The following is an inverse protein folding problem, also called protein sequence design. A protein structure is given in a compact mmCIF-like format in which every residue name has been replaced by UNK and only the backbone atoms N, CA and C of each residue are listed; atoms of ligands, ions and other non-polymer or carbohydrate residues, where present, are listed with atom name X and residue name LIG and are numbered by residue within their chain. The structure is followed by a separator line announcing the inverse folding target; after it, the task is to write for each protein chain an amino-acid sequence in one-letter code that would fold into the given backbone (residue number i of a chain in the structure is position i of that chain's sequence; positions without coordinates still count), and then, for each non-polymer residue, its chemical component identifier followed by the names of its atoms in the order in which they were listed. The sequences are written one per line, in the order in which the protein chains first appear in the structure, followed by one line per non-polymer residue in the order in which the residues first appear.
data_IF_105564032632
#
_entry.id   IF_105564032632
#
_cell.length_a   1.000
_cell.length_b   1.000
_cell.length_c   1.000
_cell.angle_alpha   90.00
_cell.angle_beta   90.00
_cell.angle_gamma   90.00
#
_symmetry.space_group_name_H-M   'P 1'
#
loop_
_entity.id
_entity.type
_entity.pdbx_description
1 polymer ?
2 polymer ?
#
# COMPACT_ATOMS: atom_id res chain seq x y z
N UNK A 5 3.86 -23.17 -20.83
CA UNK A 5 3.63 -22.09 -19.81
C UNK A 5 4.93 -21.38 -19.49
N UNK A 6 5.04 -20.12 -19.87
CA UNK A 6 6.26 -19.39 -19.59
C UNK A 6 6.41 -19.28 -18.07
N UNK A 7 7.46 -18.60 -17.63
CA UNK A 7 7.77 -18.40 -16.21
C UNK A 7 9.24 -18.00 -16.27
N UNK A 8 9.89 -17.86 -15.12
CA UNK A 8 11.31 -17.50 -15.13
C UNK A 8 12.05 -18.14 -13.98
N UNK A 9 13.30 -17.75 -13.79
CA UNK A 9 14.07 -18.26 -12.67
C UNK A 9 13.51 -17.45 -11.51
N UNK A 10 14.34 -17.11 -10.53
CA UNK A 10 13.84 -16.36 -9.38
C UNK A 10 12.61 -17.14 -8.94
N UNK A 11 11.43 -16.68 -9.31
CA UNK A 11 10.20 -17.40 -8.94
C UNK A 11 10.29 -18.70 -9.71
N UNK A 12 10.82 -19.72 -9.06
CA UNK A 12 11.04 -21.03 -9.64
C UNK A 12 12.05 -21.62 -8.67
N UNK A 13 12.82 -20.70 -8.07
CA UNK A 13 13.86 -21.01 -7.07
C UNK A 13 13.57 -20.25 -5.79
N UNK A 14 12.69 -19.26 -5.87
CA UNK A 14 12.30 -18.45 -4.73
C UNK A 14 11.90 -19.31 -3.54
N UNK A 15 11.72 -18.67 -2.39
CA UNK A 15 11.33 -19.38 -1.19
C UNK A 15 10.09 -18.69 -0.68
N UNK A 16 9.67 -17.67 -1.42
CA UNK A 16 8.52 -16.86 -1.07
C UNK A 16 8.19 -16.15 -2.36
N UNK A 17 6.94 -16.18 -2.78
CA UNK A 17 6.58 -15.57 -4.05
C UNK A 17 5.92 -14.21 -3.92
N UNK A 18 6.23 -13.50 -2.83
CA UNK A 18 5.72 -12.16 -2.61
C UNK A 18 6.87 -11.30 -2.12
N UNK A 19 6.84 -10.00 -2.43
CA UNK A 19 7.91 -9.10 -2.01
C UNK A 19 8.00 -9.12 -0.48
N UNK A 20 9.14 -9.54 0.06
CA UNK A 20 9.23 -9.58 1.52
C UNK A 20 9.38 -8.18 2.12
N UNK A 21 8.83 -8.00 3.32
CA UNK A 21 8.89 -6.73 4.01
C UNK A 21 8.44 -5.54 3.18
N UNK A 22 7.53 -5.77 2.24
CA UNK A 22 7.04 -4.72 1.36
C UNK A 22 6.30 -3.57 2.05
N UNK A 23 6.00 -3.75 3.33
CA UNK A 23 5.28 -2.72 4.07
C UNK A 23 6.28 -1.72 4.68
N UNK A 24 7.55 -2.10 4.65
CA UNK A 24 8.61 -1.27 5.17
C UNK A 24 9.00 -0.17 4.18
N UNK A 25 8.87 -0.47 2.89
CA UNK A 25 9.19 0.47 1.82
C UNK A 25 8.12 1.54 1.80
N UNK A 26 8.45 2.76 1.32
CA UNK A 26 7.49 3.84 1.27
C UNK A 26 6.73 3.91 -0.03
N UNK A 27 5.56 4.53 0.01
CA UNK A 27 4.71 4.66 -1.16
C UNK A 27 3.96 5.98 -1.17
N UNK A 28 3.27 6.21 -2.28
CA UNK A 28 2.49 7.42 -2.45
C UNK A 28 1.06 7.10 -2.07
N UNK A 29 0.34 8.10 -1.56
CA UNK A 29 -1.04 7.92 -1.15
C UNK A 29 -2.04 8.63 -2.06
N UNK A 30 -2.26 8.08 -3.23
CA UNK A 30 -3.22 8.60 -4.19
C UNK A 30 -4.55 8.99 -3.52
N UNK A 31 -5.48 9.53 -4.30
CA UNK A 31 -6.77 9.92 -3.77
C UNK A 31 -7.83 9.83 -4.86
N UNK A 32 -8.64 8.79 -4.77
CA UNK A 32 -9.70 8.51 -5.74
C UNK A 32 -10.48 9.73 -6.20
N UNK A 33 -10.49 10.77 -5.39
CA UNK A 33 -11.22 11.99 -5.72
C UNK A 33 -10.59 12.73 -6.90
N UNK A 34 -9.45 13.39 -6.66
CA UNK A 34 -8.79 14.08 -7.74
C UNK A 34 -7.88 13.13 -8.51
N UNK A 35 -6.59 13.34 -8.36
CA UNK A 35 -5.61 12.49 -9.01
C UNK A 35 -4.32 12.75 -8.26
N UNK A 36 -4.50 13.42 -7.13
CA UNK A 36 -3.40 13.84 -6.28
C UNK A 36 -2.70 12.78 -5.46
N UNK A 37 -1.51 13.16 -5.03
CA UNK A 37 -0.66 12.34 -4.18
C UNK A 37 -0.59 13.15 -2.90
N UNK A 38 -1.24 12.67 -1.85
CA UNK A 38 -1.24 13.37 -0.58
C UNK A 38 0.12 14.04 -0.43
N UNK A 39 0.13 15.29 0.01
CA UNK A 39 1.38 16.01 0.19
C UNK A 39 1.46 16.75 1.53
N UNK A 40 2.57 16.54 2.24
CA UNK A 40 2.80 17.20 3.52
C UNK A 40 3.90 18.23 3.31
N UNK A 41 3.51 19.37 2.72
CA UNK A 41 4.38 20.50 2.42
C UNK A 41 5.44 20.75 3.49
N UNK A 42 6.70 20.98 3.06
CA UNK A 42 7.83 21.23 3.96
C UNK A 42 7.45 22.10 5.16
N UNK A 43 6.72 23.18 4.88
CA UNK A 43 6.30 24.09 5.94
C UNK A 43 5.53 23.27 6.97
N UNK A 44 4.63 22.42 6.48
CA UNK A 44 3.85 21.58 7.36
C UNK A 44 2.38 21.38 7.00
N UNK A 45 1.89 22.15 6.04
CA UNK A 45 0.49 22.00 5.65
C UNK A 45 0.37 20.86 4.65
N UNK A 46 -0.81 20.26 4.57
CA UNK A 46 -1.07 19.14 3.66
C UNK A 46 -2.02 19.47 2.51
N UNK A 47 -1.81 18.82 1.36
CA UNK A 47 -2.66 19.05 0.19
C UNK A 47 -2.45 18.02 -0.92
N UNK A 48 -3.14 18.25 -2.05
CA UNK A 48 -3.04 17.36 -3.18
C UNK A 48 -2.06 17.81 -4.25
N UNK A 49 -1.89 17.00 -5.29
CA UNK A 49 -0.96 17.29 -6.39
C UNK A 49 -0.85 16.12 -7.35
N UNK A 50 -0.66 16.41 -8.62
CA UNK A 50 -0.51 15.35 -9.60
C UNK A 50 0.96 15.18 -9.94
N UNK A 51 1.75 16.21 -9.64
CA UNK A 51 3.19 16.20 -9.92
C UNK A 51 3.87 14.95 -9.39
N UNK A 52 3.90 13.90 -10.21
CA UNK A 52 4.51 12.63 -9.86
C UNK A 52 5.97 12.83 -9.46
N UNK A 53 6.39 14.07 -9.26
CA UNK A 53 7.75 14.37 -8.88
C UNK A 53 7.80 15.08 -7.52
N UNK A 54 6.64 15.59 -7.08
CA UNK A 54 6.56 16.30 -5.81
C UNK A 54 7.31 15.58 -4.70
N UNK A 55 8.47 16.11 -4.31
CA UNK A 55 9.30 15.50 -3.28
C UNK A 55 8.65 15.36 -1.91
N UNK A 56 7.33 15.53 -1.84
CA UNK A 56 6.64 15.42 -0.56
C UNK A 56 5.36 14.60 -0.63
N UNK A 57 5.43 13.50 -1.38
CA UNK A 57 4.30 12.60 -1.54
C UNK A 57 4.75 11.18 -1.15
N UNK A 58 6.06 11.04 -0.98
CA UNK A 58 6.66 9.76 -0.60
C UNK A 58 6.40 9.47 0.88
N UNK A 59 5.26 8.83 1.14
CA UNK A 59 4.89 8.49 2.49
C UNK A 59 5.42 7.13 2.94
N UNK A 60 5.76 7.06 4.23
CA UNK A 60 6.31 5.88 4.89
C UNK A 60 5.40 5.54 6.05
N UNK A 61 4.54 4.54 5.86
CA UNK A 61 3.60 4.14 6.89
C UNK A 61 4.19 3.12 7.88
N UNK A 62 3.45 2.84 8.93
CA UNK A 62 3.88 1.89 9.94
C UNK A 62 2.76 1.75 10.96
N UNK A 63 2.73 0.63 11.68
CA UNK A 63 1.69 0.39 12.66
C UNK A 63 2.24 -0.09 13.98
N UNK A 64 1.92 0.62 15.05
CA UNK A 64 2.41 0.22 16.36
C UNK A 64 1.44 -0.79 16.94
N UNK A 65 0.28 -0.91 16.28
CA UNK A 65 -0.77 -1.84 16.66
C UNK A 65 -1.61 -2.14 15.43
N UNK A 66 -2.34 -3.24 15.48
CA UNK A 66 -3.20 -3.66 14.37
C UNK A 66 -4.12 -2.54 13.90
N UNK A 67 -4.18 -2.33 12.59
CA UNK A 67 -5.09 -1.31 12.07
C UNK A 67 -4.71 0.14 12.21
N UNK A 68 -4.13 0.50 13.35
CA UNK A 68 -3.71 1.87 13.60
C UNK A 68 -2.37 2.08 12.92
N UNK A 69 -2.24 3.19 12.19
CA UNK A 69 -1.01 3.49 11.50
C UNK A 69 -0.61 4.95 11.45
N UNK A 70 0.69 5.17 11.25
CA UNK A 70 1.30 6.49 11.12
C UNK A 70 1.55 6.73 9.65
N UNK A 71 1.29 7.95 9.18
CA UNK A 71 1.57 8.27 7.79
C UNK A 71 2.72 9.25 7.92
N UNK A 72 3.78 9.03 7.16
CA UNK A 72 4.96 9.88 7.26
C UNK A 72 5.65 10.15 5.92
N UNK A 73 6.47 11.20 5.89
CA UNK A 73 7.20 11.56 4.67
C UNK A 73 8.62 11.04 4.72
N UNK A 74 9.15 10.69 3.56
CA UNK A 74 10.50 10.17 3.48
C UNK A 74 11.53 11.29 3.35
N UNK A 75 11.06 12.51 3.12
CA UNK A 75 11.95 13.67 2.97
C UNK A 75 12.25 14.34 4.29
N UNK A 76 11.21 14.73 5.01
CA UNK A 76 11.37 15.39 6.30
C UNK A 76 11.35 14.39 7.45
N UNK A 77 10.16 14.22 8.02
CA UNK A 77 9.96 13.32 9.13
C UNK A 77 8.76 13.84 9.87
N UNK A 78 7.81 14.38 9.09
CA UNK A 78 6.57 14.94 9.62
C UNK A 78 5.46 13.89 9.79
N UNK A 79 5.15 13.58 11.04
CA UNK A 79 4.12 12.61 11.41
C UNK A 79 2.69 13.09 11.20
N UNK A 80 2.33 13.30 9.94
CA UNK A 80 0.99 13.76 9.54
C UNK A 80 -0.06 13.62 10.63
N UNK A 81 -0.86 14.65 10.84
CA UNK A 81 -1.88 14.53 11.88
C UNK A 81 -3.12 15.38 11.61
N UNK A 82 -4.10 15.24 12.48
CA UNK A 82 -5.36 15.97 12.34
C UNK A 82 -5.68 16.69 13.65
N UNK A 83 -5.83 18.02 13.57
CA UNK A 83 -6.12 18.84 14.75
C UNK A 83 -7.60 18.83 15.12
N UNK A 84 -7.89 19.19 16.37
CA UNK A 84 -9.24 19.22 16.87
C UNK A 84 -10.25 19.90 15.94
N UNK A 85 -9.76 20.66 14.97
CA UNK A 85 -10.64 21.37 14.05
C UNK A 85 -11.02 20.46 12.88
N UNK A 86 -10.13 19.52 12.55
CA UNK A 86 -10.37 18.61 11.46
C UNK A 86 -9.37 18.97 10.37
N UNK A 87 -8.30 19.63 10.79
CA UNK A 87 -7.25 20.07 9.87
C UNK A 87 -6.06 19.11 9.90
N UNK A 88 -5.68 18.65 8.71
CA UNK A 88 -4.55 17.74 8.59
C UNK A 88 -3.27 18.57 8.52
N UNK A 89 -2.36 18.34 9.45
CA UNK A 89 -1.11 19.08 9.42
C UNK A 89 0.10 18.15 9.30
N UNK A 90 1.02 18.22 10.25
CA UNK A 90 2.18 17.35 10.19
C UNK A 90 3.11 17.38 11.38
N UNK A 91 2.59 17.03 12.56
CA UNK A 91 3.40 17.04 13.77
C UNK A 91 4.85 16.64 13.52
N UNK A 92 5.73 17.09 14.39
CA UNK A 92 7.15 16.78 14.33
C UNK A 92 7.39 15.63 15.27
N UNK A 93 6.48 15.47 16.22
CA UNK A 93 6.56 14.41 17.21
C UNK A 93 5.38 13.44 17.06
N UNK A 94 5.61 12.15 17.33
CA UNK A 94 4.52 11.18 17.23
C UNK A 94 3.58 11.43 18.38
N UNK A 95 2.33 11.75 18.10
CA UNK A 95 1.38 11.97 19.17
C UNK A 95 -0.03 11.63 18.76
N UNK A 96 -0.83 11.23 19.76
CA UNK A 96 -2.21 10.86 19.56
C UNK A 96 -2.90 11.61 18.44
N UNK A 97 -2.42 12.80 18.12
CA UNK A 97 -3.00 13.59 17.05
C UNK A 97 -2.65 13.00 15.69
N UNK A 98 -1.63 12.15 15.64
CA UNK A 98 -1.22 11.59 14.36
C UNK A 98 -1.47 10.09 14.11
N UNK A 99 -2.42 9.52 14.84
CA UNK A 99 -2.77 8.11 14.67
C UNK A 99 -4.05 7.91 13.85
N UNK A 100 -3.93 7.24 12.72
CA UNK A 100 -5.08 6.97 11.86
C UNK A 100 -5.47 5.49 11.86
N UNK A 101 -6.72 5.23 11.56
CA UNK A 101 -7.23 3.87 11.51
C UNK A 101 -7.36 3.50 10.05
N UNK A 102 -6.62 2.49 9.60
CA UNK A 102 -6.66 2.07 8.20
C UNK A 102 -7.62 0.94 7.90
N UNK A 103 -8.28 1.03 6.75
CA UNK A 103 -9.22 -0.02 6.37
C UNK A 103 -9.37 -0.15 4.86
N UNK A 104 -9.29 -1.38 4.39
CA UNK A 104 -9.41 -1.72 2.97
C UNK A 104 -10.89 -1.92 2.60
N UNK A 105 -11.51 -0.85 2.09
CA UNK A 105 -12.92 -0.87 1.72
C UNK A 105 -13.21 -1.81 0.54
N UNK A 106 -14.37 -2.47 0.57
CA UNK A 106 -14.75 -3.39 -0.48
C UNK A 106 -14.37 -2.89 -1.87
N UNK A 107 -14.42 -1.59 -2.08
CA UNK A 107 -14.04 -1.04 -3.38
C UNK A 107 -12.52 -1.00 -3.37
N UNK A 108 -11.96 -1.94 -2.65
CA UNK A 108 -10.53 -2.07 -2.50
C UNK A 108 -9.75 -0.77 -2.30
N UNK A 109 -10.45 0.30 -1.91
CA UNK A 109 -9.80 1.58 -1.63
C UNK A 109 -9.60 1.66 -0.13
N UNK A 110 -8.49 2.22 0.31
CA UNK A 110 -8.28 2.35 1.74
C UNK A 110 -8.87 3.67 2.21
N UNK A 111 -9.09 3.78 3.50
CA UNK A 111 -9.64 4.99 4.10
C UNK A 111 -8.94 5.20 5.43
N UNK A 112 -8.65 6.45 5.77
CA UNK A 112 -7.99 6.71 7.05
C UNK A 112 -8.95 7.45 7.96
N UNK A 113 -9.12 6.99 9.19
CA UNK A 113 -10.03 7.68 10.11
C UNK A 113 -9.25 8.16 11.31
N UNK A 114 -9.30 9.46 11.55
CA UNK A 114 -8.56 10.06 12.63
C UNK A 114 -8.88 9.38 13.95
N UNK A 115 -8.15 8.32 14.24
CA UNK A 115 -8.34 7.55 15.45
C UNK A 115 -8.90 8.39 16.58
N UNK A 116 -8.21 9.47 16.92
CA UNK A 116 -8.64 10.35 17.99
C UNK A 116 -10.10 10.79 17.85
N UNK A 117 -10.45 11.29 16.66
CA UNK A 117 -11.83 11.72 16.46
C UNK A 117 -12.65 10.64 15.80
N UNK A 118 -12.15 9.41 15.86
CA UNK A 118 -12.83 8.28 15.27
C UNK A 118 -14.34 8.45 15.44
N UNK A 119 -14.76 8.55 16.70
CA UNK A 119 -16.17 8.71 17.06
C UNK A 119 -17.00 9.55 16.08
N UNK A 120 -16.39 10.59 15.53
CA UNK A 120 -17.07 11.49 14.62
C UNK A 120 -16.89 11.13 13.14
N UNK A 121 -16.07 10.12 12.87
CA UNK A 121 -15.84 9.68 11.50
C UNK A 121 -15.22 10.73 10.61
N UNK A 122 -14.07 11.26 11.03
CA UNK A 122 -13.38 12.26 10.23
C UNK A 122 -12.30 11.56 9.42
N UNK A 123 -12.33 11.72 8.10
CA UNK A 123 -11.36 11.08 7.25
C UNK A 123 -10.25 12.00 6.79
N UNK A 124 -9.30 11.39 6.08
CA UNK A 124 -8.16 12.10 5.54
C UNK A 124 -8.38 12.17 4.05
N UNK A 125 -9.51 12.72 3.64
CA UNK A 125 -9.78 12.83 2.22
C UNK A 125 -9.15 14.06 1.58
N UNK A 126 -9.49 14.33 0.33
CA UNK A 126 -8.95 15.48 -0.36
C UNK A 126 -10.01 16.09 -1.25
N UNK A 127 -10.30 17.36 -1.01
CA UNK A 127 -11.31 18.08 -1.79
C UNK A 127 -10.87 18.19 -3.24
N UNK A 128 -11.78 17.84 -4.14
CA UNK A 128 -11.61 17.83 -5.60
C UNK A 128 -10.48 18.67 -6.20
N UNK A 129 -10.45 19.97 -5.90
CA UNK A 129 -9.41 20.83 -6.44
C UNK A 129 -8.06 20.27 -6.01
N UNK A 130 -8.09 19.55 -4.90
CA UNK A 130 -6.86 18.95 -4.39
C UNK A 130 -6.46 19.54 -3.07
N UNK A 131 -7.33 20.33 -2.45
CA UNK A 131 -6.99 20.92 -1.17
C UNK A 131 -7.42 19.98 -0.05
N UNK A 132 -6.74 20.05 1.09
CA UNK A 132 -7.09 19.20 2.23
C UNK A 132 -8.56 19.41 2.53
N UNK A 133 -9.22 18.42 3.09
CA UNK A 133 -10.62 18.57 3.41
C UNK A 133 -10.73 18.72 4.91
N UNK A 134 -11.59 19.64 5.36
CA UNK A 134 -11.78 19.84 6.79
C UNK A 134 -12.35 18.53 7.32
N UNK A 135 -11.86 18.10 8.47
CA UNK A 135 -12.33 16.87 9.04
C UNK A 135 -13.84 16.77 8.85
N UNK A 136 -14.63 17.44 9.69
CA UNK A 136 -16.09 17.45 9.63
C UNK A 136 -16.63 17.46 8.20
N UNK A 137 -15.85 17.99 7.27
CA UNK A 137 -16.28 18.05 5.88
C UNK A 137 -16.46 16.67 5.25
N UNK A 138 -15.62 15.72 5.63
CA UNK A 138 -15.71 14.37 5.06
C UNK A 138 -17.00 13.64 5.41
N UNK A 139 -17.36 12.71 4.54
CA UNK A 139 -18.54 11.88 4.70
C UNK A 139 -18.12 10.51 4.23
N UNK A 140 -18.52 9.48 4.95
CA UNK A 140 -18.18 8.14 4.52
C UNK A 140 -18.96 7.87 3.24
N UNK A 141 -18.25 7.81 2.11
CA UNK A 141 -18.92 7.54 0.85
C UNK A 141 -18.39 8.36 -0.29
N UNK A 142 -17.88 9.55 0.01
CA UNK A 142 -17.34 10.43 -1.03
C UNK A 142 -15.93 10.03 -1.43
N UNK A 143 -15.68 10.00 -2.74
CA UNK A 143 -14.38 9.64 -3.28
C UNK A 143 -13.24 10.36 -2.55
N UNK A 144 -13.54 11.56 -2.06
CA UNK A 144 -12.56 12.37 -1.35
C UNK A 144 -11.72 11.56 -0.36
N UNK A 145 -12.39 10.69 0.38
CA UNK A 145 -11.73 9.86 1.40
C UNK A 145 -11.14 8.55 0.90
N UNK A 146 -11.44 8.20 -0.34
CA UNK A 146 -10.92 6.96 -0.88
C UNK A 146 -9.51 7.07 -1.43
N UNK A 147 -8.53 6.75 -0.60
CA UNK A 147 -7.14 6.78 -1.03
C UNK A 147 -6.74 5.43 -1.53
N UNK A 148 -5.77 5.41 -2.43
CA UNK A 148 -5.29 4.17 -3.01
C UNK A 148 -3.78 4.24 -3.22
N UNK A 149 -3.02 3.49 -2.41
CA UNK A 149 -1.56 3.42 -2.46
C UNK A 149 -1.01 3.26 -3.86
N UNK A 150 0.22 3.73 -4.05
CA UNK A 150 0.88 3.65 -5.35
C UNK A 150 2.38 3.55 -5.20
N UNK A 151 3.03 2.83 -6.12
CA UNK A 151 4.48 2.67 -6.09
C UNK A 151 5.13 4.03 -6.37
N UNK A 152 6.28 4.27 -5.76
CA UNK A 152 6.96 5.55 -5.95
C UNK A 152 7.10 5.96 -7.41
N UNK A 153 7.53 5.03 -8.25
CA UNK A 153 7.69 5.32 -9.68
C UNK A 153 6.83 4.44 -10.57
N UNK A 154 6.72 4.83 -11.83
CA UNK A 154 5.94 4.09 -12.82
C UNK A 154 6.68 2.84 -13.29
N UNK A 155 6.04 2.10 -14.20
CA UNK A 155 6.63 0.88 -14.72
C UNK A 155 6.12 0.55 -16.12
N UNK B 119 -10.72 21.82 -38.29
CA UNK B 119 -9.96 22.06 -37.04
C UNK B 119 -10.72 21.52 -35.83
N UNK B 120 -10.17 20.49 -35.19
CA UNK B 120 -10.78 19.84 -34.01
C UNK B 120 -10.46 20.53 -32.68
N UNK B 121 -11.35 20.35 -31.70
CA UNK B 121 -11.19 20.96 -30.39
C UNK B 121 -11.87 20.12 -29.30
N UNK B 122 -11.30 20.17 -28.09
CA UNK B 122 -11.81 19.43 -26.93
C UNK B 122 -13.11 20.03 -26.41
N UNK B 123 -14.24 19.45 -26.78
CA UNK B 123 -15.52 19.97 -26.33
C UNK B 123 -15.57 20.04 -24.82
N UNK B 124 -14.75 19.23 -24.17
CA UNK B 124 -14.70 19.23 -22.71
C UNK B 124 -13.26 19.30 -22.22
N UNK B 125 -12.64 20.48 -22.29
CA UNK B 125 -11.25 20.69 -21.86
C UNK B 125 -11.12 20.64 -20.35
N UNK B 126 -11.89 21.48 -19.67
CA UNK B 126 -11.86 21.55 -18.23
C UNK B 126 -11.74 20.16 -17.62
N UNK B 127 -12.57 19.24 -18.10
CA UNK B 127 -12.55 17.86 -17.60
C UNK B 127 -11.56 17.01 -18.37
N UNK B 128 -10.28 17.39 -18.34
CA UNK B 128 -9.25 16.64 -19.03
C UNK B 128 -7.81 16.90 -18.58
N UNK B 129 -7.61 17.05 -17.28
CA UNK B 129 -6.28 17.29 -16.72
C UNK B 129 -5.93 16.12 -15.80
N UNK B 130 -6.87 15.18 -15.70
CA UNK B 130 -6.73 13.99 -14.88
C UNK B 130 -6.38 12.77 -15.74
N UNK B 131 -5.08 12.55 -15.95
CA UNK B 131 -4.62 11.42 -16.75
C UNK B 131 -4.21 10.28 -15.82
N UNK B 132 -3.89 10.63 -14.58
CA UNK B 132 -3.50 9.64 -13.59
C UNK B 132 -4.77 8.92 -13.12
N UNK B 133 -4.92 7.66 -13.53
CA UNK B 133 -6.10 6.89 -13.14
C UNK B 133 -5.74 5.60 -12.39
N UNK B 134 -5.27 5.76 -11.15
CA UNK B 134 -4.91 4.62 -10.30
C UNK B 134 -6.18 3.94 -9.88
N UNK B 135 -6.37 2.69 -10.28
CA UNK B 135 -7.58 1.97 -9.92
C UNK B 135 -7.36 0.50 -9.55
N UNK B 136 -8.32 -0.10 -8.82
CA UNK B 136 -8.23 -1.50 -8.42
C UNK B 136 -8.54 -2.42 -9.61
N UNK B 137 -8.04 -3.66 -9.54
CA UNK B 137 -8.23 -4.63 -10.62
C UNK B 137 -9.68 -4.89 -11.00
N UNK B 138 -9.86 -5.76 -12.00
CA UNK B 138 -11.17 -6.17 -12.52
C UNK B 138 -12.31 -5.13 -12.53
N UNK B 139 -11.97 -3.85 -12.65
CA UNK B 139 -13.00 -2.83 -12.65
C UNK B 139 -13.02 -1.96 -13.91
N UNK B 140 -14.06 -2.13 -14.72
CA UNK B 140 -14.23 -1.40 -15.98
C UNK B 140 -13.65 0.02 -15.92
N UNK B 141 -12.98 0.44 -16.99
CA UNK B 141 -12.39 1.77 -17.08
C UNK B 141 -12.86 2.43 -18.38
N UNK B 142 -13.13 3.73 -18.34
CA UNK B 142 -13.60 4.45 -19.52
C UNK B 142 -12.78 5.69 -19.85
N UNK B 143 -11.92 5.59 -20.86
CA UNK B 143 -11.10 6.72 -21.26
C UNK B 143 -11.75 7.43 -22.45
N UNK B 144 -12.05 8.72 -22.27
CA UNK B 144 -12.68 9.50 -23.31
C UNK B 144 -12.08 10.89 -23.42
N UNK B 145 -12.39 11.56 -24.53
CA UNK B 145 -11.90 12.90 -24.81
C UNK B 145 -12.72 13.48 -25.98
N UNK B 146 -13.91 14.02 -25.66
CA UNK B 146 -14.85 14.62 -26.61
C UNK B 146 -14.24 15.69 -27.53
N UNK B 147 -14.65 15.67 -28.79
CA UNK B 147 -14.16 16.63 -29.79
C UNK B 147 -15.22 16.98 -30.84
N UNK B 148 -14.81 17.78 -31.83
CA UNK B 148 -15.70 18.20 -32.91
C UNK B 148 -14.89 18.96 -33.96
N UNK B 149 -15.57 19.54 -34.94
CA UNK B 149 -14.90 20.30 -35.99
C UNK B 149 -15.56 20.26 -37.36
N UNK B 150 -14.83 20.66 -38.40
CA UNK B 150 -15.36 20.64 -39.76
C UNK B 150 -14.33 20.10 -40.75
N UNK B 151 -14.49 18.83 -41.16
CA UNK B 151 -15.56 17.92 -40.72
C UNK B 151 -15.19 17.16 -39.44
N UNK B 152 -16.06 16.23 -39.05
CA UNK B 152 -15.84 15.42 -37.85
C UNK B 152 -14.46 14.77 -37.91
N UNK B 153 -13.59 15.09 -36.95
CA UNK B 153 -12.24 14.53 -36.91
C UNK B 153 -12.19 13.09 -36.37
N UNK B 154 -11.19 12.33 -36.80
CA UNK B 154 -11.02 10.95 -36.37
C UNK B 154 -10.40 10.84 -34.98
N UNK B 155 -10.66 9.71 -34.32
CA UNK B 155 -10.13 9.48 -32.99
C UNK B 155 -9.18 8.28 -33.04
N UNK B 156 -7.90 8.55 -32.85
CA UNK B 156 -6.91 7.49 -32.88
C UNK B 156 -6.48 7.14 -31.46
N UNK B 157 -6.29 5.84 -31.20
CA UNK B 157 -5.88 5.36 -29.89
C UNK B 157 -4.56 4.61 -30.00
N UNK B 158 -4.00 4.24 -28.86
CA UNK B 158 -2.74 3.51 -28.82
C UNK B 158 -2.35 3.16 -27.39
N UNK B 159 -1.58 2.09 -27.22
CA UNK B 159 -1.16 1.65 -25.89
C UNK B 159 0.33 1.93 -25.69
N UNK B 160 0.67 2.51 -24.55
CA UNK B 160 2.06 2.85 -24.22
C UNK B 160 2.59 3.85 -25.24
N UNK B 161 2.01 3.81 -26.44
CA UNK B 161 2.41 4.72 -27.50
C UNK B 161 2.28 4.12 -28.89
N UNK B 162 1.56 3.02 -29.03
CA UNK B 162 1.39 2.38 -30.33
C UNK B 162 0.07 1.65 -30.51
N UNK B 163 -0.64 2.01 -31.58
CA UNK B 163 -1.94 1.43 -31.94
C UNK B 163 -2.50 0.38 -30.98
N UNK B 164 -3.54 0.78 -30.26
CA UNK B 164 -4.19 -0.12 -29.32
C UNK B 164 -5.31 -0.83 -30.08
N UNK B 165 -5.08 -2.10 -30.39
CA UNK B 165 -6.06 -2.90 -31.12
C UNK B 165 -7.37 -3.06 -30.38
N UNK B 166 -8.47 -3.14 -31.13
CA UNK B 166 -9.79 -3.32 -30.56
C UNK B 166 -9.97 -4.69 -29.95
N UNK B 167 -8.84 -5.27 -29.51
CA UNK B 167 -8.78 -6.59 -28.89
C UNK B 167 -7.30 -6.82 -28.63
N UNK B 168 -6.55 -5.71 -28.69
CA UNK B 168 -5.11 -5.69 -28.47
C UNK B 168 -4.68 -6.47 -27.23
N UNK B 169 -5.66 -6.93 -26.46
CA UNK B 169 -5.40 -7.70 -25.26
C UNK B 169 -6.62 -8.46 -24.79
N UNK B 170 -6.39 -9.40 -23.87
CA UNK B 170 -7.43 -10.24 -23.30
C UNK B 170 -8.66 -9.42 -22.94
N UNK B 171 -9.80 -10.10 -22.79
CA UNK B 171 -11.03 -9.40 -22.47
C UNK B 171 -11.45 -8.51 -23.61
N UNK B 172 -10.49 -8.18 -24.48
CA UNK B 172 -10.77 -7.33 -25.63
C UNK B 172 -11.38 -6.02 -25.20
N UNK B 173 -11.58 -5.10 -26.14
CA UNK B 173 -12.17 -3.82 -25.80
C UNK B 173 -13.58 -3.68 -26.38
N UNK B 174 -14.03 -2.44 -26.55
CA UNK B 174 -15.35 -2.15 -27.09
C UNK B 174 -15.54 -0.65 -27.06
N UNK B 175 -14.64 0.08 -27.72
CA UNK B 175 -14.69 1.53 -27.72
C UNK B 175 -15.72 2.10 -28.68
N UNK B 176 -16.39 3.16 -28.23
CA UNK B 176 -17.41 3.85 -29.02
C UNK B 176 -16.75 5.04 -29.69
N UNK B 177 -16.15 4.78 -30.85
CA UNK B 177 -15.47 5.78 -31.64
C UNK B 177 -16.35 7.01 -31.87
N UNK B 178 -17.60 6.93 -31.41
CA UNK B 178 -18.54 8.02 -31.54
C UNK B 178 -18.52 8.91 -30.30
N UNK B 179 -18.48 8.28 -29.12
CA UNK B 179 -18.46 8.99 -27.85
C UNK B 179 -17.04 9.45 -27.49
N UNK B 180 -16.09 9.15 -28.37
CA UNK B 180 -14.71 9.53 -28.16
C UNK B 180 -14.16 8.85 -26.91
N UNK B 181 -14.60 7.60 -26.70
CA UNK B 181 -14.20 6.82 -25.54
C UNK B 181 -13.42 5.55 -25.86
N UNK B 182 -12.87 4.94 -24.82
CA UNK B 182 -12.09 3.71 -24.91
C UNK B 182 -12.44 2.91 -23.66
N UNK B 183 -13.57 2.24 -23.66
CA UNK B 183 -14.00 1.48 -22.50
C UNK B 183 -13.34 0.10 -22.41
N UNK B 184 -12.65 -0.12 -21.29
CA UNK B 184 -11.95 -1.38 -20.99
C UNK B 184 -12.56 -1.97 -19.72
N UNK B 185 -12.84 -3.27 -19.71
CA UNK B 185 -13.42 -3.89 -18.53
C UNK B 185 -12.43 -4.81 -17.80
N UNK B 186 -12.76 -5.18 -16.56
CA UNK B 186 -11.92 -6.04 -15.73
C UNK B 186 -10.42 -5.78 -15.90
N UNK B 187 -10.02 -4.53 -15.72
CA UNK B 187 -8.62 -4.14 -15.87
C UNK B 187 -7.62 -5.05 -15.13
N UNK B 188 -6.37 -5.01 -15.59
CA UNK B 188 -5.29 -5.81 -15.03
C UNK B 188 -3.98 -5.00 -15.08
N UNK B 189 -3.11 -5.15 -14.07
CA UNK B 189 -1.85 -4.40 -14.05
C UNK B 189 -1.15 -4.38 -15.41
N UNK B 190 -1.33 -5.45 -16.17
CA UNK B 190 -0.72 -5.54 -17.50
C UNK B 190 -1.34 -4.52 -18.46
N UNK B 191 -2.34 -3.79 -17.97
CA UNK B 191 -3.01 -2.77 -18.77
C UNK B 191 -2.43 -1.41 -18.48
N UNK B 192 -1.90 -1.24 -17.29
CA UNK B 192 -1.33 0.04 -16.90
C UNK B 192 -0.42 0.57 -17.99
N UNK B 193 -0.87 1.60 -18.68
CA UNK B 193 -0.09 2.18 -19.75
C UNK B 193 -0.65 3.48 -20.29
N UNK B 194 0.13 4.55 -20.18
CA UNK B 194 -0.26 5.87 -20.68
C UNK B 194 -1.04 5.75 -21.98
N UNK B 195 -2.36 5.91 -21.90
CA UNK B 195 -3.23 5.86 -23.09
C UNK B 195 -3.40 7.24 -23.72
N UNK B 196 -3.21 7.32 -25.03
CA UNK B 196 -3.35 8.59 -25.74
C UNK B 196 -4.41 8.58 -26.81
N UNK B 197 -5.13 9.69 -26.90
CA UNK B 197 -6.17 9.86 -27.90
C UNK B 197 -5.59 10.78 -28.96
N UNK B 198 -5.94 10.54 -30.21
CA UNK B 198 -5.44 11.36 -31.30
C UNK B 198 -6.58 11.82 -32.19
N UNK B 199 -6.76 13.13 -32.24
CA UNK B 199 -7.80 13.76 -33.04
C UNK B 199 -7.11 14.42 -34.23
N UNK B 200 -7.19 13.77 -35.39
CA UNK B 200 -6.57 14.31 -36.59
C UNK B 200 -7.64 14.76 -37.56
N UNK B 201 -7.46 15.96 -38.10
CA UNK B 201 -8.40 16.53 -39.05
C UNK B 201 -7.62 17.23 -40.18
N UNK B 202 -8.28 17.42 -41.31
CA UNK B 202 -7.64 18.07 -42.46
C UNK B 202 -7.03 19.42 -42.13
N UNK B 203 -7.55 20.09 -41.10
CA UNK B 203 -7.07 21.40 -40.70
C UNK B 203 -6.25 21.42 -39.41
N UNK B 204 -6.26 20.31 -38.68
CA UNK B 204 -5.50 20.25 -37.44
C UNK B 204 -5.56 18.88 -36.81
N UNK B 205 -4.66 18.62 -35.87
CA UNK B 205 -4.66 17.34 -35.19
C UNK B 205 -4.18 17.51 -33.76
N UNK B 206 -5.09 17.27 -32.81
CA UNK B 206 -4.80 17.39 -31.40
C UNK B 206 -4.81 16.03 -30.73
N UNK B 207 -4.16 15.93 -29.58
CA UNK B 207 -4.09 14.67 -28.84
C UNK B 207 -3.66 14.87 -27.40
N UNK B 208 -4.29 14.14 -26.49
CA UNK B 208 -3.98 14.20 -25.06
C UNK B 208 -3.80 12.78 -24.54
N UNK B 209 -2.92 12.60 -23.55
CA UNK B 209 -2.65 11.27 -23.01
C UNK B 209 -3.03 11.03 -21.54
N UNK B 210 -3.60 9.86 -21.28
CA UNK B 210 -4.01 9.45 -19.93
C UNK B 210 -3.13 8.27 -19.50
N UNK B 211 -2.57 8.32 -18.30
CA UNK B 211 -1.71 7.24 -17.81
C UNK B 211 -2.48 6.34 -16.83
N UNK B 212 -2.78 5.13 -17.28
CA UNK B 212 -3.53 4.17 -16.47
C UNK B 212 -2.64 3.23 -15.66
N UNK B 213 -3.17 2.78 -14.53
CA UNK B 213 -2.47 1.83 -13.69
C UNK B 213 -3.52 0.87 -13.16
N UNK B 214 -3.08 -0.30 -12.72
CA UNK B 214 -4.01 -1.27 -12.17
C UNK B 214 -3.31 -1.99 -11.05
N UNK B 215 -3.97 -2.02 -9.90
CA UNK B 215 -3.42 -2.69 -8.74
C UNK B 215 -4.29 -3.88 -8.42
N UNK B 216 -3.73 -4.80 -7.64
CA UNK B 216 -4.43 -5.99 -7.22
C UNK B 216 -4.29 -6.08 -5.71
N UNK B 217 -5.22 -5.47 -5.01
CA UNK B 217 -5.23 -5.46 -3.55
C UNK B 217 -5.27 -6.88 -2.96
N UNK B 218 -4.62 -7.04 -1.82
CA UNK B 218 -4.57 -8.32 -1.10
C UNK B 218 -5.27 -8.12 0.23
N UNK B 219 -6.61 -8.21 0.23
CA UNK B 219 -7.43 -8.03 1.42
C UNK B 219 -7.35 -9.22 2.35
N UNK B 220 -6.15 -9.64 2.70
CA UNK B 220 -6.01 -10.78 3.59
C UNK B 220 -5.20 -10.45 4.84
N UNK B 221 -4.81 -11.50 5.56
CA UNK B 221 -4.04 -11.31 6.75
C UNK B 221 -2.60 -11.35 6.25
N UNK B 222 -1.63 -11.13 7.14
CA UNK B 222 -0.28 -11.19 6.62
C UNK B 222 0.04 -12.60 6.21
N UNK B 223 0.70 -12.71 5.06
CA UNK B 223 1.11 -14.00 4.51
C UNK B 223 2.58 -14.16 4.90
N UNK B 224 2.93 -15.23 5.60
CA UNK B 224 4.32 -15.40 5.97
C UNK B 224 4.97 -16.62 5.33
N UNK B 225 6.01 -16.38 4.55
CA UNK B 225 6.76 -17.47 3.94
C UNK B 225 6.84 -18.62 4.93
N UNK B 226 6.80 -19.85 4.44
CA UNK B 226 6.86 -21.01 5.32
C UNK B 226 8.28 -21.28 5.80
N UNK B 227 8.40 -22.15 6.78
CA UNK B 227 9.72 -22.49 7.28
C UNK B 227 10.38 -21.38 8.06
N UNK B 228 9.71 -20.25 8.12
CA UNK B 228 10.26 -19.11 8.82
C UNK B 228 9.30 -18.55 9.82
N UNK B 229 9.72 -18.48 11.10
CA UNK B 229 11.04 -18.90 11.55
C UNK B 229 11.20 -20.42 11.43
N UNK B 230 12.43 -20.90 11.55
CA UNK B 230 12.72 -22.33 11.47
C UNK B 230 13.49 -22.76 12.70
N UNK B 231 13.15 -23.94 13.25
CA UNK B 231 13.81 -24.46 14.44
C UNK B 231 15.31 -24.40 14.29
N UNK B 232 16.02 -24.04 15.35
CA UNK B 232 17.47 -24.02 15.26
C UNK B 232 18.10 -24.35 16.59
N UNK B 233 19.41 -24.56 16.58
CA UNK B 233 20.14 -24.90 17.80
C UNK B 233 21.29 -23.96 18.01
N UNK B 234 21.78 -23.86 19.23
CA UNK B 234 22.92 -22.99 19.54
C UNK B 234 23.61 -23.34 20.85
N UNK B 235 24.88 -22.97 20.95
CA UNK B 235 25.64 -23.23 22.18
C UNK B 235 25.20 -22.20 23.24
N UNK B 236 25.43 -22.46 24.52
CA UNK B 236 25.05 -21.43 25.47
C UNK B 236 25.95 -20.24 25.11
N UNK B 237 25.53 -19.04 25.46
CA UNK B 237 26.31 -17.86 25.10
C UNK B 237 26.67 -17.97 23.63
N UNK B 238 25.69 -17.81 22.75
CA UNK B 238 25.90 -17.94 21.31
C UNK B 238 25.24 -16.88 20.48
N UNK B 239 24.21 -16.22 20.99
CA UNK B 239 23.56 -15.17 20.23
C UNK B 239 22.97 -15.72 18.94
N UNK B 240 21.64 -15.64 18.84
CA UNK B 240 20.92 -16.16 17.68
C UNK B 240 19.96 -15.14 17.08
N UNK B 241 19.37 -15.55 15.96
CA UNK B 241 18.39 -14.74 15.23
C UNK B 241 17.30 -15.68 14.73
N UNK B 242 16.14 -15.12 14.41
CA UNK B 242 15.01 -15.85 13.86
C UNK B 242 14.46 -14.92 12.80
N UNK B 243 14.03 -15.46 11.67
CA UNK B 243 13.52 -14.59 10.60
C UNK B 243 12.03 -14.59 10.28
N UNK B 244 11.67 -13.78 9.30
CA UNK B 244 10.30 -13.67 8.88
C UNK B 244 9.99 -12.84 7.67
N UNK B 245 9.61 -13.50 6.59
CA UNK B 245 9.21 -12.77 5.43
C UNK B 245 7.70 -12.60 5.62
N UNK B 246 7.16 -11.50 5.13
CA UNK B 246 5.76 -11.20 5.30
C UNK B 246 5.24 -10.28 4.24
N UNK B 247 4.54 -10.81 3.26
CA UNK B 247 3.95 -9.90 2.29
C UNK B 247 2.79 -9.47 3.15
N UNK B 248 2.21 -8.31 2.87
CA UNK B 248 1.09 -7.86 3.68
C UNK B 248 0.57 -6.50 3.28
N UNK B 249 -0.03 -6.40 2.10
CA UNK B 249 -0.59 -5.14 1.65
C UNK B 249 -0.97 -4.25 2.84
N UNK B 250 -1.94 -4.70 3.62
CA UNK B 250 -2.38 -3.93 4.79
C UNK B 250 -1.27 -3.81 5.81
N UNK B 251 -1.11 -2.62 6.38
CA UNK B 251 -0.06 -2.42 7.36
C UNK B 251 -0.01 -3.52 8.38
N UNK B 252 1.03 -4.31 8.36
CA UNK B 252 1.09 -5.36 9.36
C UNK B 252 1.68 -4.77 10.62
N UNK B 253 1.60 -5.54 11.70
CA UNK B 253 2.16 -5.18 12.99
C UNK B 253 2.77 -6.45 13.56
N UNK B 254 3.96 -6.77 13.06
CA UNK B 254 4.75 -7.95 13.43
C UNK B 254 5.21 -7.91 14.91
N UNK B 255 5.08 -9.04 15.62
CA UNK B 255 5.52 -9.16 17.03
C UNK B 255 6.25 -10.48 17.23
N UNK B 256 7.11 -10.58 18.24
CA UNK B 256 7.80 -11.83 18.51
C UNK B 256 7.45 -12.31 19.91
N UNK B 257 6.76 -13.45 19.96
CA UNK B 257 6.33 -14.00 21.22
C UNK B 257 7.29 -15.07 21.68
N UNK B 258 7.18 -15.39 22.97
CA UNK B 258 7.99 -16.37 23.67
C UNK B 258 7.01 -17.22 24.47
N UNK B 259 6.89 -18.49 24.12
CA UNK B 259 5.95 -19.37 24.78
C UNK B 259 6.21 -19.75 26.23
N UNK B 260 6.22 -18.74 27.10
CA UNK B 260 6.45 -18.92 28.53
C UNK B 260 5.34 -19.78 29.19
N UNK B 261 5.65 -20.32 30.37
CA UNK B 261 4.74 -21.20 31.10
C UNK B 261 4.38 -20.71 32.52
N UNK B 262 3.27 -19.97 32.63
CA UNK B 262 2.80 -19.44 33.91
C UNK B 262 2.65 -20.50 35.00
N UNK B 263 3.36 -20.31 36.12
CA UNK B 263 3.32 -21.23 37.26
C UNK B 263 2.56 -22.55 37.03
N UNK B 264 3.20 -23.50 36.37
CA UNK B 264 2.54 -24.78 36.15
C UNK B 264 2.25 -25.20 34.72
N UNK B 265 1.25 -24.58 34.11
CA UNK B 265 0.86 -24.93 32.75
C UNK B 265 1.28 -23.89 31.72
N UNK B 266 1.40 -24.34 30.47
CA UNK B 266 1.80 -23.47 29.37
C UNK B 266 0.57 -22.81 28.76
N UNK B 267 -0.60 -23.39 28.99
CA UNK B 267 -1.86 -22.85 28.47
C UNK B 267 -2.80 -22.39 29.59
N UNK B 268 -3.24 -21.13 29.51
CA UNK B 268 -4.12 -20.59 30.52
C UNK B 268 -5.60 -20.78 30.23
N UNK B 269 -6.49 -20.40 31.16
CA UNK B 269 -7.94 -20.51 31.06
C UNK B 269 -8.57 -19.99 29.77
N UNK B 270 -7.76 -19.43 28.88
CA UNK B 270 -8.27 -18.92 27.60
C UNK B 270 -8.03 -19.97 26.51
N UNK B 271 -7.49 -21.12 26.92
CA UNK B 271 -7.21 -22.20 25.98
C UNK B 271 -6.05 -21.86 25.06
N UNK B 272 -5.62 -20.61 25.13
CA UNK B 272 -4.52 -20.13 24.31
C UNK B 272 -3.24 -20.01 25.12
N UNK B 273 -2.10 -20.40 24.53
CA UNK B 273 -0.76 -20.38 25.14
C UNK B 273 -0.33 -19.11 25.84
N UNK B 274 0.51 -19.27 26.84
CA UNK B 274 1.05 -18.14 27.58
C UNK B 274 2.33 -17.75 26.85
N UNK B 275 2.51 -16.47 26.59
CA UNK B 275 3.71 -16.01 25.91
C UNK B 275 4.06 -14.62 26.42
N UNK B 276 5.14 -14.05 25.89
CA UNK B 276 5.51 -12.69 26.27
C UNK B 276 6.12 -11.98 25.08
N UNK B 277 5.70 -10.74 24.86
CA UNK B 277 6.22 -9.95 23.76
C UNK B 277 7.70 -9.82 24.07
N UNK B 278 8.54 -9.72 23.03
CA UNK B 278 9.97 -9.62 23.26
C UNK B 278 10.52 -8.28 22.84
N UNK B 279 11.36 -7.74 23.71
CA UNK B 279 12.06 -6.46 23.56
C UNK B 279 12.25 -5.93 22.15
N UNK B 280 12.83 -6.77 21.29
CA UNK B 280 13.14 -6.57 19.84
C UNK B 280 14.61 -6.95 19.61
N UNK B 281 15.37 -7.04 20.70
CA UNK B 281 16.79 -7.47 20.67
C UNK B 281 17.87 -6.66 19.90
N UNK B 282 17.46 -5.66 19.12
CA UNK B 282 18.41 -4.87 18.35
C UNK B 282 17.72 -3.82 17.50
N UNK B 283 17.92 -3.86 16.19
CA UNK B 283 17.26 -2.88 15.31
C UNK B 283 16.91 -3.48 13.93
N UNK B 284 16.99 -2.66 12.87
CA UNK B 284 16.72 -3.13 11.51
C UNK B 284 17.95 -3.82 10.92
N UNK B 285 18.98 -3.03 10.65
CA UNK B 285 20.27 -3.53 10.13
C UNK B 285 20.21 -4.49 8.94
N UNK B 286 20.46 -5.77 9.22
CA UNK B 286 20.49 -6.85 8.22
C UNK B 286 19.63 -6.66 6.98
N UNK B 287 18.42 -7.20 7.01
CA UNK B 287 17.53 -7.11 5.86
C UNK B 287 16.32 -6.23 6.09
N UNK B 288 16.16 -5.25 5.22
CA UNK B 288 15.05 -4.31 5.27
C UNK B 288 13.82 -5.02 4.71
N UNK B 289 13.98 -6.29 4.39
CA UNK B 289 12.88 -7.07 3.82
C UNK B 289 12.44 -8.18 4.79
N UNK B 290 13.27 -8.48 5.79
CA UNK B 290 12.97 -9.52 6.77
C UNK B 290 12.55 -8.98 8.11
N UNK B 291 12.29 -9.90 9.05
CA UNK B 291 11.87 -9.49 10.38
C UNK B 291 12.53 -10.40 11.40
N UNK B 292 13.78 -10.08 11.73
CA UNK B 292 14.56 -10.85 12.69
C UNK B 292 14.34 -10.50 14.16
N UNK B 293 14.68 -11.43 15.03
CA UNK B 293 14.57 -11.27 16.47
C UNK B 293 15.93 -11.82 16.89
N UNK B 294 16.74 -11.01 17.59
CA UNK B 294 18.08 -11.44 17.98
C UNK B 294 18.32 -11.70 19.46
N UNK B 295 18.38 -12.97 19.83
CA UNK B 295 18.66 -13.30 21.23
C UNK B 295 20.17 -13.18 21.36
N UNK B 296 20.67 -13.00 22.58
CA UNK B 296 22.12 -12.88 22.71
C UNK B 296 22.92 -13.90 23.53
N UNK B 297 22.86 -13.86 24.85
CA UNK B 297 23.65 -14.84 25.59
C UNK B 297 23.01 -16.23 25.68
N UNK B 298 21.80 -16.33 25.14
CA UNK B 298 21.02 -17.56 25.09
C UNK B 298 21.29 -18.66 26.10
N UNK B 299 21.10 -18.38 27.37
CA UNK B 299 21.30 -19.40 28.39
C UNK B 299 20.34 -20.56 28.12
N UNK B 300 20.50 -21.66 28.86
CA UNK B 300 19.62 -22.80 28.73
C UNK B 300 18.34 -22.33 29.39
N UNK B 301 17.83 -21.20 28.90
CA UNK B 301 16.61 -20.58 29.42
C UNK B 301 15.77 -20.00 28.29
N UNK B 302 16.39 -19.84 27.12
CA UNK B 302 15.70 -19.29 25.97
C UNK B 302 15.31 -20.46 25.07
N UNK B 303 15.46 -21.65 25.64
CA UNK B 303 15.18 -22.88 24.95
C UNK B 303 13.71 -23.09 24.60
N UNK B 304 12.87 -22.14 24.98
CA UNK B 304 11.46 -22.31 24.66
C UNK B 304 11.12 -22.26 23.18
N UNK B 305 9.87 -21.87 22.92
CA UNK B 305 9.38 -21.77 21.55
C UNK B 305 9.10 -20.29 21.22
N UNK B 306 9.50 -19.90 20.02
CA UNK B 306 9.34 -18.53 19.57
C UNK B 306 8.34 -18.45 18.45
N UNK B 307 7.48 -17.44 18.53
CA UNK B 307 6.43 -17.22 17.55
C UNK B 307 6.57 -15.85 16.92
N UNK B 308 6.23 -15.76 15.63
CA UNK B 308 6.25 -14.50 14.88
C UNK B 308 4.76 -14.29 14.62
N UNK B 309 4.20 -13.28 15.26
CA UNK B 309 2.78 -12.98 15.16
C UNK B 309 2.54 -11.75 14.32
N UNK B 310 2.32 -11.94 13.02
CA UNK B 310 2.08 -10.83 12.08
C UNK B 310 0.60 -10.39 12.10
N UNK B 311 0.29 -9.29 12.78
CA UNK B 311 -1.09 -8.82 12.86
C UNK B 311 -1.48 -7.99 11.68
N UNK B 312 -2.75 -7.75 11.47
CA UNK B 312 -3.19 -6.99 10.30
C UNK B 312 -4.64 -6.54 10.37
N UNK B 313 -4.97 -5.39 9.80
CA UNK B 313 -6.34 -4.88 9.83
C UNK B 313 -7.34 -5.99 9.61
N UNK B 314 -6.93 -6.92 8.76
CA UNK B 314 -7.70 -8.10 8.38
C UNK B 314 -7.07 -9.27 9.10
N UNK B 315 -7.62 -9.64 10.25
CA UNK B 315 -7.09 -10.76 11.02
C UNK B 315 -5.60 -10.98 11.18
N UNK B 316 -5.25 -11.91 12.06
CA UNK B 316 -3.86 -12.24 12.34
C UNK B 316 -3.34 -13.50 11.66
N UNK B 317 -2.03 -13.52 11.45
CA UNK B 317 -1.37 -14.63 10.83
C UNK B 317 -0.17 -14.93 11.72
N UNK B 318 0.42 -16.12 11.55
CA UNK B 318 1.55 -16.44 12.42
C UNK B 318 2.24 -17.77 12.22
N UNK B 319 3.53 -17.79 12.55
CA UNK B 319 4.34 -19.00 12.49
C UNK B 319 5.09 -19.13 13.82
N UNK B 320 5.85 -20.20 13.98
CA UNK B 320 6.60 -20.40 15.21
C UNK B 320 7.78 -21.30 14.96
N UNK B 321 8.60 -21.49 15.98
CA UNK B 321 9.78 -22.33 15.83
C UNK B 321 10.46 -22.52 17.19
N UNK B 322 11.40 -23.46 17.26
CA UNK B 322 12.09 -23.75 18.49
C UNK B 322 13.59 -23.48 18.45
N UNK B 323 14.16 -23.28 19.64
CA UNK B 323 15.59 -23.06 19.83
C UNK B 323 15.99 -23.99 20.94
N UNK B 324 17.21 -24.52 20.86
CA UNK B 324 17.71 -25.46 21.85
C UNK B 324 19.17 -25.09 22.11
N UNK B 325 19.56 -24.93 23.39
CA UNK B 325 20.94 -24.57 23.71
C UNK B 325 21.63 -25.58 24.59
N UNK B 326 22.87 -25.91 24.25
CA UNK B 326 23.65 -26.90 24.99
C UNK B 326 25.01 -26.33 25.43
N UNK B 327 25.77 -27.12 26.20
CA UNK B 327 27.12 -26.78 26.74
C UNK B 327 28.25 -26.65 25.70
N UNK B 328 29.39 -27.30 25.94
CA UNK B 328 30.50 -27.13 25.00
C UNK B 328 31.26 -28.36 24.45
N UNK B 329 30.85 -29.58 24.77
CA UNK B 329 31.60 -30.72 24.23
C UNK B 329 30.80 -31.57 23.25
N UNK B 330 29.99 -32.46 23.84
CA UNK B 330 29.12 -33.42 23.13
C UNK B 330 29.72 -34.83 23.18
N UNK B 331 29.24 -35.65 22.24
CA UNK B 331 29.64 -37.05 22.13
C UNK B 331 30.95 -37.43 22.81
#
# INVERSE_FOLDING_TARGET
MAEGEITTFTALTEKFNLPPGNYKKPKLLYCSNGGHFLRILPDGTVDGTRDRSDQHIQLQLSAESVGEVYIKSTETGQYLAMDTDGLLYGSQTPNEECLFLERLEENHYNTYISKKHAEKNWFVGLKKNGSCKRGPRTHYGQKAILFLPLPVSSD
MGRAAEVPGPEPGQQEQLVFGSGDAVELSCPPPGGGPMGPTVWVKDGTGLVPSERVLVGPQRLQVLNASHEDSGAYSCRQRLTQRVLCHFSVRVTDAPSSGDDEDGEDEAEDTGVDTGAPYWTRPERMDKKLLAVPAANTVRFRCPAAGNPTPSISWLKNGREFRGEHRIGGIKLRHQQWSLVMESVVPSDRGNYTCVVENKFGSIRQTYTLDVLERSPHRPILQAGLPANQTAVLGSDVEFHCKVYSDAQPHIQWLKHVEVNGSKVGPDGTPYVTVLKTAGANTTDKELEVLSLHNVTFEDAGEYTCLAGNSIGFSHHSAWLVVLPAEEELVE
#
